data_IF_379721577257
#
_entry.id   IF_379721577257
#
_cell.length_a   1.000
_cell.length_b   1.000
_cell.length_c   1.000
_cell.angle_alpha   90.00
_cell.angle_beta   90.00
_cell.angle_gamma   90.00
#
_symmetry.space_group_name_H-M   'P 1'
#
loop_
_entity.id
_entity.type
_entity.pdbx_description
1 polymer ?
#
# COMPACT_ATOMS: atom_id res chain seq x y z
N UNK A 1 -13.42 1.09 -22.97
CA UNK A 1 -13.26 -0.63 -23.16
C UNK A 1 -13.19 -1.62 -22.33
N UNK A 2 -14.63 -3.20 -22.06
CA UNK A 2 -14.23 -3.34 -20.45
C UNK A 2 -12.87 -4.50 -21.12
N UNK A 3 -12.46 -4.90 -19.99
CA UNK A 3 -11.07 -5.98 -20.35
C UNK A 3 -11.77 -7.49 -19.67
N UNK A 4 -11.91 -8.37 -20.18
CA UNK A 4 -12.34 -9.97 -19.56
C UNK A 4 -10.96 -10.24 -18.79
N UNK A 5 -10.82 -10.61 -17.42
CA UNK A 5 -10.15 -11.45 -16.64
C UNK A 5 -10.81 -11.91 -15.45
N UNK A 6 -10.05 -12.67 -15.12
CA UNK A 6 -10.19 -13.70 -13.77
C UNK A 6 -8.71 -13.32 -12.91
N UNK A 7 -9.41 -13.18 -11.69
CA UNK A 7 -7.84 -12.76 -10.81
C UNK A 7 -8.23 -13.30 -9.53
N UNK A 8 -7.01 -14.48 -9.26
CA UNK A 8 -6.99 -15.17 -7.48
C UNK A 8 -5.81 -14.75 -6.76
N UNK A 9 -5.89 -13.31 -5.68
CA UNK A 9 -4.95 -12.62 -5.44
C UNK A 9 -4.60 -12.68 -3.95
N UNK A 10 -3.56 -12.51 -3.58
CA UNK A 10 -3.47 -12.64 -1.97
C UNK A 10 -2.11 -11.96 -1.64
N UNK A 11 -2.08 -11.86 -0.35
CA UNK A 11 -1.12 -11.22 0.24
C UNK A 11 -0.28 -12.02 1.49
N UNK A 12 0.80 -12.82 1.40
CA UNK A 12 1.44 -13.42 2.53
C UNK A 12 1.20 -12.89 4.16
N UNK A 13 1.29 -13.45 4.92
CA UNK A 13 1.03 -13.16 6.29
C UNK A 13 2.31 -12.14 6.86
N UNK A 14 3.35 -13.32 6.18
CA UNK A 14 5.14 -12.48 6.42
C UNK A 14 5.61 -12.11 5.23
N UNK A 15 6.34 -11.18 4.84
CA UNK A 15 7.00 -10.71 3.94
C UNK A 15 7.91 -11.72 3.84
N UNK A 16 8.17 -11.75 2.49
CA UNK A 16 9.96 -12.75 1.56
C UNK A 16 10.74 -11.98 2.99
N UNK A 17 11.82 -12.28 3.05
CA UNK A 17 13.08 -12.14 3.37
C UNK A 17 13.77 -10.95 2.82
N UNK A 18 13.90 -11.22 0.98
CA UNK A 18 14.29 -10.58 -0.09
C UNK A 18 13.39 -9.71 0.01
N UNK A 19 12.32 -9.01 -0.12
CA UNK A 19 11.15 -8.32 -0.88
C UNK A 19 11.67 -6.91 -0.96
N UNK A 20 12.81 -6.32 0.07
CA UNK A 20 13.23 -4.98 -0.64
C UNK A 20 14.39 -5.07 -1.17
N UNK A 21 15.18 -6.14 -1.48
CA UNK A 21 16.39 -6.85 -1.86
C UNK A 21 16.15 -6.45 -4.03
N UNK A 22 17.14 -5.94 -4.33
CA UNK A 22 17.31 -5.33 -5.91
C UNK A 22 17.05 -6.58 -6.86
N UNK A 23 16.96 -7.68 -5.81
CA UNK A 23 17.30 -9.30 -7.06
C UNK A 23 16.03 -9.64 -6.81
N UNK A 24 15.01 -8.98 -5.87
CA UNK A 24 13.37 -9.52 -5.58
C UNK A 24 12.45 -8.79 -6.86
N UNK A 25 12.17 -10.46 -7.65
CA UNK A 25 11.24 -9.99 -8.99
C UNK A 25 9.97 -10.15 -8.39
N UNK A 26 9.13 -8.78 -8.78
CA UNK A 26 7.61 -8.81 -8.84
C UNK A 26 6.97 -9.22 -9.88
N UNK A 27 5.51 -9.51 -9.77
CA UNK A 27 4.83 -10.30 -10.49
C UNK A 27 3.51 -10.74 -10.18
N UNK A 28 2.66 -10.89 -11.16
CA UNK A 28 1.59 -12.36 -11.25
C UNK A 28 1.97 -12.87 -12.22
N UNK A 29 1.78 -14.20 -11.54
CA UNK A 29 0.88 -15.59 -12.65
C UNK A 29 0.36 -15.00 -14.02
N UNK A 30 0.83 -14.60 -15.16
CA UNK A 30 0.05 -14.44 -16.57
C UNK A 30 -0.58 -16.05 -17.36
N UNK A 31 -1.87 -16.05 -17.33
CA UNK A 31 -2.44 -16.85 -18.22
C UNK A 31 -3.43 -15.62 -19.13
N UNK A 32 -3.17 -16.73 -20.56
CA UNK A 32 -4.54 -16.43 -21.38
C UNK A 32 -5.13 -18.27 -21.63
N UNK A 33 -6.45 -17.79 -21.75
CA UNK A 33 -7.77 -18.44 -22.13
C UNK A 33 -7.17 -19.63 -21.32
N UNK A 34 -6.88 -19.91 -20.08
CA UNK A 34 -6.03 -21.06 -19.31
C UNK A 34 -4.73 -21.59 -19.67
N UNK A 35 -4.20 -20.95 -20.60
CA UNK A 35 -2.39 -21.43 -20.84
C UNK A 35 -1.38 -20.41 -20.79
N UNK A 36 -0.46 -20.69 -19.80
CA UNK A 36 0.61 -20.63 -19.46
C UNK A 36 1.26 -19.42 -19.59
N UNK A 37 1.74 -18.10 -19.30
CA UNK A 37 2.67 -17.11 -20.60
C UNK A 37 3.49 -17.04 -19.36
N UNK A 38 3.53 -16.34 -18.55
CA UNK A 38 4.48 -16.37 -17.81
C UNK A 38 4.04 -16.45 -16.37
N UNK A 39 5.59 -16.34 -15.41
CA UNK A 39 5.64 -16.40 -13.89
C UNK A 39 5.19 -15.43 -13.28
N UNK A 40 6.36 -14.17 -13.63
CA UNK A 40 6.17 -13.12 -12.70
C UNK A 40 6.10 -11.68 -13.91
N UNK A 41 4.97 -11.82 -14.52
CA UNK A 41 4.34 -10.18 -15.27
C UNK A 41 4.18 -9.15 -14.44
N UNK A 42 5.18 -8.40 -14.48
CA UNK A 42 5.64 -7.08 -13.48
C UNK A 42 4.38 -5.61 -13.52
N UNK A 43 4.33 -5.46 -15.17
CA UNK A 43 3.08 -5.32 -16.07
C UNK A 43 2.05 -4.92 -15.46
N UNK A 44 1.26 -6.12 -14.29
CA UNK A 44 0.40 -6.37 -13.87
C UNK A 44 -0.16 -5.53 -12.49
N UNK A 45 1.12 -5.30 -11.93
CA UNK A 45 1.37 -4.66 -10.56
C UNK A 45 2.54 -3.76 -10.60
N UNK A 46 1.92 -2.62 -9.73
CA UNK A 46 3.09 -1.30 -9.64
C UNK A 46 4.08 -1.76 -8.14
N UNK A 47 5.04 -0.72 -8.35
CA UNK A 47 6.07 -1.50 -7.62
C UNK A 47 5.91 -1.38 -5.66
N UNK A 48 4.90 -0.67 -5.48
CA UNK A 48 4.70 -0.24 -4.00
C UNK A 48 3.81 -1.62 -3.74
N UNK A 49 3.12 -2.08 -4.82
CA UNK A 49 2.21 -3.84 -4.26
C UNK A 49 2.93 -5.19 -4.82
N UNK A 50 4.21 -4.63 -4.48
CA UNK A 50 5.54 -5.93 -4.74
C UNK A 50 4.89 -7.17 -3.94
N UNK A 51 4.04 -7.19 -3.07
CA UNK A 51 4.29 -8.06 -1.88
C UNK A 51 3.02 -8.87 -2.35
N UNK A 52 2.43 -8.47 -3.39
CA UNK A 52 0.70 -9.31 -3.58
C UNK A 52 1.45 -10.44 -4.73
N UNK A 53 0.86 -11.48 -4.52
CA UNK A 53 0.43 -12.56 -4.75
C UNK A 53 -0.15 -13.01 -6.22
N UNK A 54 -0.34 -14.03 -6.48
CA UNK A 54 -1.39 -14.33 -7.52
C UNK A 54 -1.26 -14.59 -8.80
N UNK A 55 -2.48 -15.37 -9.21
CA UNK A 55 -2.79 -15.77 -10.38
C UNK A 55 -4.11 -14.65 -11.46
N UNK A 56 -3.32 -14.33 -12.77
CA UNK A 56 -4.37 -13.43 -13.54
C UNK A 56 -4.71 -14.28 -15.04
N UNK A 57 -5.68 -14.61 -15.29
CA UNK A 57 -5.82 -15.27 -16.69
C UNK A 57 -6.96 -14.66 -17.15
N UNK A 58 -6.75 -13.73 -18.80
CA UNK A 58 -7.45 -12.92 -19.58
C UNK A 58 -7.57 -14.02 -20.69
N UNK A 59 -8.89 -13.78 -21.18
CA UNK A 59 -9.27 -13.96 -22.54
C UNK A 59 -8.93 -13.24 -23.70
N UNK A 60 -9.01 -12.03 -23.42
CA UNK A 60 -8.39 -10.50 -24.32
C UNK A 60 -7.28 -10.46 -24.42
N UNK A 61 -6.12 -11.48 -23.84
CA UNK A 61 -4.62 -11.73 -24.64
C UNK A 61 -4.51 -12.45 -25.52
N UNK A 62 -3.55 -12.25 -26.63
CA UNK A 62 -3.16 -13.20 -27.26
C UNK A 62 -2.19 -14.16 -26.63
N UNK A 63 -2.39 -15.59 -27.14
CA UNK A 63 -1.17 -16.39 -27.05
C UNK A 63 0.30 -16.76 -27.28
N UNK A 64 0.23 -15.43 -28.44
CA UNK A 64 1.20 -15.27 -29.05
C UNK A 64 2.38 -13.94 -28.52
N UNK A 65 1.51 -13.51 -26.85
CA UNK A 65 2.39 -12.38 -27.40
C UNK A 65 3.77 -12.47 -26.51
N UNK A 66 4.58 -11.36 -26.98
CA UNK A 66 6.10 -11.77 -27.10
C UNK A 66 6.02 -10.73 -25.29
N UNK A 67 7.48 -10.98 -24.48
CA UNK A 67 7.42 -10.28 -23.66
C UNK A 67 7.42 -8.09 -23.43
N UNK A 68 8.59 -8.02 -24.55
CA UNK A 68 8.66 -7.00 -25.22
C UNK A 68 6.66 -5.94 -25.86
N UNK A 69 6.19 -6.79 -26.29
CA UNK A 69 4.73 -6.54 -26.19
C UNK A 69 4.06 -6.33 -25.18
N UNK A 70 4.31 -6.88 -24.28
CA UNK A 70 3.53 -6.73 -22.63
C UNK A 70 3.93 -5.49 -22.55
N UNK A 71 4.80 -4.86 -22.30
CA UNK A 71 5.20 -3.59 -22.17
C UNK A 71 4.32 -2.26 -22.21
N UNK A 72 3.73 -2.72 -23.84
CA UNK A 72 2.96 -1.38 -24.04
C UNK A 72 1.45 -1.96 -24.75
N UNK A 73 1.36 -3.02 -23.65
CA UNK A 73 0.16 -3.75 -24.27
C UNK A 73 -1.07 -3.04 -22.99
N UNK A 74 -2.41 -2.17 -24.05
CA UNK A 74 -3.39 -1.48 -23.58
C UNK A 74 -3.88 -2.83 -22.52
N UNK A 75 -4.45 -3.48 -22.85
CA UNK A 75 -5.05 -4.53 -22.14
C UNK A 75 -4.27 -4.84 -21.25
N UNK A 76 -2.72 -5.39 -20.92
CA UNK A 76 -2.45 -5.12 -19.57
C UNK A 76 -2.31 -3.93 -18.68
N UNK A 77 -1.83 -2.53 -19.37
CA UNK A 77 -2.01 -1.11 -18.73
C UNK A 77 -3.74 -0.91 -17.99
N UNK A 78 -4.61 -1.49 -18.48
CA UNK A 78 -6.17 -1.53 -17.84
C UNK A 78 -6.25 -2.29 -16.82
N UNK A 79 -5.94 -3.90 -17.55
CA UNK A 79 -6.24 -4.75 -15.86
C UNK A 79 -5.23 -4.17 -14.45
N UNK A 80 -4.17 -3.61 -15.23
CA UNK A 80 -2.88 -3.24 -13.83
C UNK A 80 -3.78 -2.15 -12.84
N UNK A 81 -4.27 -1.28 -12.89
CA UNK A 81 -5.78 -0.36 -12.91
C UNK A 81 -6.51 -0.51 -12.17
N UNK A 82 -7.31 -1.62 -12.76
CA UNK A 82 -8.14 -2.13 -11.82
C UNK A 82 -8.02 -3.22 -11.20
N UNK A 83 -6.61 -3.75 -11.08
CA UNK A 83 -6.05 -4.86 -10.02
C UNK A 83 -5.64 -4.04 -9.40
N UNK A 84 -4.87 -3.00 -9.33
CA UNK A 84 -4.04 -1.89 -8.46
C UNK A 84 -5.41 -1.17 -7.14
N UNK A 85 -6.39 -0.96 -8.17
CA UNK A 85 -8.27 -0.38 -7.25
C UNK A 85 -8.56 -1.58 -6.62
N UNK A 86 -8.81 -2.73 -7.05
CA UNK A 86 -9.50 -3.56 -6.56
C UNK A 86 -8.61 -4.00 -4.62
N UNK A 87 -6.93 -4.41 -5.08
CA UNK A 87 -6.54 -4.61 -3.64
C UNK A 87 -6.77 -3.36 -3.06
N UNK A 88 -6.72 -1.69 -2.99
CA UNK A 88 -6.87 -0.44 -3.00
C UNK A 88 -8.31 -0.66 -2.08
N UNK A 89 -8.94 -0.76 -2.18
CA UNK A 89 -10.48 -1.17 -1.66
C UNK A 89 -10.35 -2.20 -1.00
N UNK A 90 -9.66 -3.64 -1.27
CA UNK A 90 -10.15 -4.45 0.03
C UNK A 90 -9.28 -3.85 1.16
N UNK A 91 -7.92 -3.20 0.70
CA UNK A 91 -7.21 -2.58 2.07
C UNK A 91 -7.75 -1.83 2.85
N UNK A 92 -8.49 -0.83 2.16
CA UNK A 92 -9.30 0.03 2.68
C UNK A 92 -10.94 -0.90 3.37
N UNK A 93 -11.51 -1.88 3.16
CA UNK A 93 -12.37 -2.43 3.38
C UNK A 93 -11.74 -3.17 4.76
N UNK A 94 -10.54 -4.02 4.63
CA UNK A 94 -10.06 -4.53 6.22
C UNK A 94 -9.69 -3.80 6.94
N UNK A 95 -9.03 -2.21 6.91
CA UNK A 95 -8.94 -1.37 7.69
C UNK A 95 -10.13 -0.80 8.51
N UNK A 96 -11.50 -1.03 8.24
CA UNK A 96 -12.53 -0.32 8.86
C UNK A 96 -13.20 -1.29 8.98
N UNK A 97 -13.18 -3.48 8.66
CA UNK A 97 -13.42 -3.78 9.37
C UNK A 97 -12.96 -4.52 10.27
N UNK A 98 -11.52 -5.02 10.34
CA UNK A 98 -10.72 -5.50 10.90
C UNK A 98 -9.60 -4.62 11.18
N UNK A 99 -9.65 -3.68 11.77
CA UNK A 99 -8.74 -3.07 12.20
C UNK A 99 -7.26 -3.78 13.00
N UNK A 100 -7.27 -4.37 13.87
CA UNK A 100 -6.58 -5.12 14.48
C UNK A 100 -5.07 -6.02 13.38
N UNK A 101 -6.00 -6.53 12.40
CA UNK A 101 -5.98 -7.79 11.66
C UNK A 101 -4.61 -6.10 10.89
N UNK A 102 -5.66 -5.26 10.27
CA UNK A 102 -4.66 -4.13 9.11
C UNK A 102 -3.37 -3.55 10.15
N UNK A 103 -3.56 -3.41 11.36
CA UNK A 103 -2.20 -3.00 12.21
C UNK A 103 -0.90 -4.44 11.73
N UNK A 104 -1.47 -5.42 11.50
CA UNK A 104 -0.81 -6.42 11.50
C UNK A 104 0.00 -6.44 9.73
N UNK A 105 -1.01 -6.61 9.12
CA UNK A 105 -0.53 -6.04 7.88
C UNK A 105 0.06 -5.04 7.61
N UNK A 106 0.07 -3.77 7.83
CA UNK A 106 0.78 -2.28 7.88
C UNK A 106 2.19 -2.27 8.48
N UNK A 107 2.17 -3.12 9.86
CA UNK A 107 3.12 -3.26 10.05
C UNK A 107 4.51 -3.98 9.40
N UNK A 108 3.90 -5.10 8.70
CA UNK A 108 4.86 -5.90 7.43
C UNK A 108 4.85 -4.99 6.27
N UNK A 109 4.17 -4.74 5.59
CA UNK A 109 4.06 -3.91 4.61
C UNK A 109 3.52 -2.38 4.21
N UNK A 110 3.34 -1.63 5.76
CA UNK A 110 3.03 -0.33 5.37
C UNK A 110 4.07 0.26 4.64
N UNK A 111 5.70 0.38 4.73
CA UNK A 111 6.78 0.78 4.34
C UNK A 111 6.16 0.64 2.80
N UNK A 112 6.07 -0.11 2.27
CA UNK A 112 5.47 0.03 0.48
C UNK A 112 4.66 0.67 -0.04
N UNK A 113 3.53 0.82 1.05
CA UNK A 113 2.04 2.18 0.88
C UNK A 113 2.96 3.43 0.86
N UNK A 114 3.87 3.85 1.78
CA UNK A 114 4.44 4.83 2.46
C UNK A 114 5.33 5.31 0.90
N UNK A 115 6.02 4.34 0.10
CA UNK A 115 6.93 4.12 -0.80
C UNK A 115 6.08 4.80 -1.93
N UNK A 116 5.01 4.06 -2.03
CA UNK A 116 4.12 4.53 -3.25
C UNK A 116 3.50 5.34 -3.03
N UNK A 117 2.81 6.52 -1.61
CA UNK A 117 2.28 7.75 -1.78
C UNK A 117 3.37 8.85 -1.72
N UNK A 118 4.98 8.13 -1.76
CA UNK A 118 5.58 9.48 -1.76
C UNK A 118 6.36 9.15 -3.98
N UNK A 119 6.03 8.45 -4.48
CA UNK A 119 6.75 7.81 -5.70
C UNK A 119 6.00 8.75 -6.02
N UNK A 120 7.02 8.69 -7.67
CA UNK A 120 6.71 9.82 -8.72
C UNK A 120 6.15 11.41 -8.17
N UNK A 121 6.89 11.66 -7.29
CA UNK A 121 6.12 13.28 -6.86
C UNK A 121 5.09 12.89 -6.14
N UNK A 122 4.44 11.99 -5.53
CA UNK A 122 3.31 11.81 -4.79
C UNK A 122 2.30 12.05 -5.81
N UNK A 123 1.98 11.13 -7.11
CA UNK A 123 1.54 11.13 -7.78
C UNK A 123 0.04 9.87 -7.45
N UNK A 124 0.10 9.11 -6.47
CA UNK A 124 -0.44 8.28 -5.86
C UNK A 124 -0.96 8.48 -4.78
N UNK A 125 -0.77 9.79 -3.65
CA UNK A 125 -0.50 10.14 -2.65
C UNK A 125 -2.63 10.29 -2.07
N UNK A 126 -3.26 10.83 -3.08
CA UNK A 126 -4.83 10.82 -2.63
C UNK A 126 -4.96 9.28 -2.91
N UNK A 127 -4.33 8.55 -3.52
CA UNK A 127 -5.23 6.85 -3.76
C UNK A 127 -4.62 6.40 -1.78
N UNK A 128 -3.72 6.36 -1.38
CA UNK A 128 -2.90 5.89 -0.73
C UNK A 128 -2.47 6.76 0.86
N UNK A 129 -3.27 7.60 0.71
CA UNK A 129 -2.97 8.41 2.61
C UNK A 129 -4.10 8.07 3.32
N UNK A 130 -5.28 7.75 2.96
CA UNK A 130 -6.21 7.04 4.01
C UNK A 130 -5.70 5.46 4.50
N UNK A 131 -4.69 5.07 3.96
CA UNK A 131 -4.14 3.34 3.96
C UNK A 131 -2.54 3.65 5.50
N UNK A 132 -2.67 5.18 5.15
CA UNK A 132 -1.11 5.17 5.89
C UNK A 132 -2.10 5.54 7.38
N UNK A 133 -1.15 4.72 8.65
CA UNK A 133 -1.79 4.85 9.76
C UNK A 133 -0.20 5.22 10.70
N UNK A 134 -0.33 5.41 11.46
CA UNK A 134 1.29 6.23 12.41
C UNK A 134 0.95 5.99 13.90
N UNK A 135 2.10 5.52 14.62
CA UNK A 135 1.88 5.64 15.82
C UNK A 135 1.82 7.09 16.60
N UNK A 136 0.57 7.00 17.28
CA UNK A 136 0.05 8.28 18.07
C UNK A 136 1.06 8.57 19.66
N UNK A 137 1.04 9.62 19.64
CA UNK A 137 2.14 9.53 21.16
C UNK A 137 1.35 9.38 22.65
N UNK A 138 -0.28 9.72 22.01
CA UNK A 138 -0.92 9.61 23.50
C UNK A 138 -1.52 8.24 23.85
N UNK A 139 -1.80 7.65 22.37
CA UNK A 139 -2.26 6.17 22.85
C UNK A 139 -0.92 5.45 22.36
N UNK A 140 -0.88 3.68 23.16
CA UNK A 140 -0.09 2.86 22.23
C UNK A 140 -0.17 2.42 21.18
N UNK A 141 -1.13 3.14 20.59
CA UNK A 141 -1.94 2.18 18.71
C UNK A 141 -1.23 3.38 18.05
N UNK A 142 -1.57 2.93 16.66
CA UNK A 142 -1.34 3.32 15.10
C UNK A 142 -2.87 3.98 15.07
N UNK A 143 -2.43 5.03 14.33
CA UNK A 143 -4.17 5.81 13.61
C UNK A 143 -4.01 6.25 12.78
N UNK A 144 -5.16 6.34 11.53
CA UNK A 144 -5.13 6.93 10.44
C UNK A 144 -4.61 8.62 10.84
N UNK A 145 -4.54 9.49 9.66
CA UNK A 145 -4.53 10.87 9.71
C UNK A 145 -6.20 11.10 10.03
N UNK A 146 -7.25 10.75 9.47
CA UNK A 146 -8.50 11.23 9.55
C UNK A 146 -8.93 11.09 11.14
N UNK A 147 -8.40 10.13 11.49
CA UNK A 147 -8.78 9.65 13.43
C UNK A 147 -7.97 10.97 14.00
N UNK A 148 -7.06 11.42 13.45
CA UNK A 148 -5.92 12.31 13.87
C UNK A 148 -6.91 13.48 14.12
N UNK A 149 -7.61 13.42 12.73
CA UNK A 149 -8.20 15.32 12.25
C UNK A 149 -9.69 15.10 13.44
N UNK A 150 -10.22 14.22 13.26
CA UNK A 150 -11.43 13.74 14.43
C UNK A 150 -11.30 14.39 15.66
N UNK A 151 -9.65 13.88 16.17
CA UNK A 151 -9.51 14.15 17.73
C UNK A 151 -8.67 15.26 17.94
N UNK A 152 -8.75 16.11 16.74
CA UNK A 152 -7.76 17.37 17.14
C UNK A 152 -8.65 18.18 18.22
N UNK A 153 -8.03 18.97 19.19
CA UNK A 153 -8.38 19.88 20.13
C UNK A 153 -9.24 21.14 19.78
N UNK A 154 -10.15 22.17 20.18
CA UNK A 154 -10.65 23.09 19.56
C UNK A 154 -9.30 24.30 19.67
N UNK A 155 -9.13 24.83 18.43
CA UNK A 155 -8.37 25.87 18.09
C UNK A 155 -7.02 25.33 17.53
N UNK A 156 -7.25 24.05 17.35
CA UNK A 156 -5.70 23.15 16.73
C UNK A 156 -6.34 23.24 15.43
N UNK A 157 -4.79 23.68 14.53
CA UNK A 157 -5.24 23.55 12.84
C UNK A 157 -4.28 22.68 12.49
N UNK A 158 -3.48 22.11 12.82
CA UNK A 158 -2.28 21.98 12.20
C UNK A 158 -2.01 20.18 13.30
N UNK A 159 -1.58 18.85 12.02
CA UNK A 159 -1.15 18.23 12.30
C UNK A 159 0.46 18.34 12.39
N UNK A 160 0.54 17.26 13.85
CA UNK A 160 1.95 17.66 14.45
C UNK A 160 2.37 16.02 14.37
N UNK A 161 3.56 16.22 13.53
CA UNK A 161 4.32 15.14 13.86
C UNK A 161 5.77 14.75 14.28
N UNK A 162 6.05 14.01 14.71
CA UNK A 162 8.07 13.87 14.45
C UNK A 162 8.33 12.64 14.50
N UNK A 163 9.81 12.26 14.21
CA UNK A 163 10.51 11.45 13.45
C UNK A 163 11.58 10.98 14.26
N UNK A 164 11.24 9.42 15.07
CA UNK A 164 12.16 9.06 15.96
C UNK A 164 12.15 7.16 15.74
N UNK A 165 13.26 7.02 16.44
CA UNK A 165 13.27 5.27 16.45
C UNK A 165 12.30 4.66 17.58
N UNK A 166 12.02 5.36 18.30
CA UNK A 166 11.06 4.84 19.63
C UNK A 166 10.18 5.95 19.90
N UNK A 167 8.77 5.93 20.10
CA UNK A 167 8.35 6.57 20.93
C UNK A 167 8.33 7.49 21.64
N UNK A 168 9.65 6.45 22.86
CA UNK A 168 10.42 7.25 23.64
C UNK A 168 11.21 8.46 23.66
N UNK A 169 11.70 7.86 22.28
CA UNK A 169 12.70 9.24 22.07
C UNK A 169 12.05 10.23 21.58
N UNK A 170 11.28 10.20 20.83
CA UNK A 170 10.13 11.31 20.40
C UNK A 170 9.93 12.01 21.48
N UNK A 171 9.09 11.48 22.77
CA UNK A 171 7.98 11.75 23.79
C UNK A 171 9.70 12.71 24.52
N UNK A 172 11.01 12.49 24.74
CA UNK A 172 11.78 13.02 25.08
C UNK A 172 13.04 14.15 24.50
N UNK A 173 12.26 14.54 23.44
CA UNK A 173 12.42 15.83 22.34
C UNK A 173 11.85 16.87 23.23
N UNK A 174 13.02 18.50 23.51
CA UNK A 174 12.36 19.07 23.92
C UNK A 174 11.10 19.86 23.26
N UNK A 175 10.96 19.65 22.01
CA UNK A 175 9.78 20.44 21.50
C UNK A 175 8.48 19.97 22.15
N UNK A 176 8.58 18.62 22.42
CA UNK A 176 7.49 17.63 23.01
C UNK A 176 6.50 18.38 24.23
N UNK A 177 7.79 19.44 24.96
CA UNK A 177 7.29 20.15 26.50
C UNK A 177 6.37 20.80 25.59
N UNK A 178 6.28 21.76 24.86
CA UNK A 178 5.25 22.74 24.46
C UNK A 178 3.91 21.83 23.95
N UNK A 179 4.08 21.02 23.34
CA UNK A 179 3.10 19.74 22.50
C UNK A 179 2.52 19.41 23.36
N UNK A 180 2.30 18.74 24.64
CA UNK A 180 2.14 18.31 25.78
C UNK A 180 1.33 19.36 26.26
N UNK A 181 1.82 20.76 26.92
CA UNK A 181 0.95 21.69 27.47
C UNK A 181 -0.19 22.41 27.04
N UNK A 182 0.16 21.99 25.30
CA UNK A 182 -1.42 22.69 24.81
C UNK A 182 -2.32 21.54 24.84
N UNK A 183 -1.85 20.02 25.27
CA UNK A 183 -2.55 18.70 25.32
C UNK A 183 -2.77 18.55 23.38
N UNK A 184 -1.75 18.44 22.55
CA UNK A 184 -2.02 17.98 21.07
C UNK A 184 -1.30 16.79 21.13
N UNK A 185 -1.90 15.81 20.15
CA UNK A 185 -1.05 14.87 19.92
C UNK A 185 -0.18 14.89 18.76
N UNK A 186 0.92 13.84 18.66
CA UNK A 186 2.08 13.53 17.65
C UNK A 186 1.79 12.59 16.77
N UNK A 187 2.51 12.34 16.06
CA UNK A 187 2.40 11.31 14.80
C UNK A 187 3.78 11.01 14.54
#
# INVERSE_FOLDING_TARGET
GNVNYSTLLFIPNLPPRNLHSIDYEKGLQLYSKGVFIMDKCKELIPDYLRFVKGVVDSSDLSLNISREMLQQNKVLLLMQKNIEKKIINRLQTLQKEDFAKYKEFFKNYGINLKFGAYENYGSKKELLQDLLIYQDTNTDDMISLKTYVENMKEGQKDIYFASGKTKDEVLAMPQMDIIKKYGYDVL
#
